data_IF_238716627628
#
_entry.id   IF_238716627628
#
_cell.length_a   1.000
_cell.length_b   1.000
_cell.length_c   1.000
_cell.angle_alpha   90.00
_cell.angle_beta   90.00
_cell.angle_gamma   90.00
#
_symmetry.space_group_name_H-M   'P 1'
#
loop_
_entity.id
_entity.type
_entity.pdbx_description
1 polymer ?
#
# COMPACT_ATOMS: atom_id res chain seq x y z
N UNK A 1 8.90 -2.86 -12.12
CA UNK A 1 8.36 -4.26 -11.38
C UNK A 1 6.94 -4.30 -12.26
N UNK A 2 6.12 -5.42 -13.08
CA UNK A 2 5.30 -5.31 -13.55
C UNK A 2 3.95 -5.71 -12.54
N UNK A 3 2.98 -5.50 -12.24
CA UNK A 3 1.95 -5.72 -11.36
C UNK A 3 2.26 -7.51 -11.16
N UNK A 4 2.48 -8.33 -12.31
CA UNK A 4 2.25 -10.08 -12.50
C UNK A 4 3.53 -10.52 -11.57
N UNK A 5 4.78 -9.68 -11.61
CA UNK A 5 5.57 -9.81 -10.97
C UNK A 5 5.51 -9.53 -8.98
N UNK A 6 4.98 -8.74 -8.78
CA UNK A 6 4.36 -8.20 -7.62
C UNK A 6 3.74 -9.65 -6.99
N UNK A 7 2.23 -10.09 -7.47
CA UNK A 7 2.15 -11.46 -7.56
C UNK A 7 2.59 -12.32 -7.22
N UNK A 8 4.03 -12.54 -7.97
CA UNK A 8 4.66 -13.83 -8.47
C UNK A 8 5.72 -13.81 -6.99
N UNK A 9 5.90 -13.12 -6.27
CA UNK A 9 6.27 -12.29 -5.18
C UNK A 9 5.60 -12.74 -3.93
N UNK A 10 4.74 -12.59 -4.20
CA UNK A 10 3.52 -12.79 -2.73
C UNK A 10 3.47 -14.38 -3.11
N UNK A 11 3.09 -14.71 -3.79
CA UNK A 11 2.94 -16.36 -4.02
C UNK A 11 4.28 -17.17 -3.67
N UNK A 12 5.54 -16.52 -4.25
CA UNK A 12 6.20 -17.76 -3.98
C UNK A 12 7.17 -17.44 -2.65
N UNK A 13 6.67 -16.24 -2.01
CA UNK A 13 7.27 -16.20 -0.55
C UNK A 13 6.20 -16.63 0.70
N UNK A 14 5.06 -17.17 -0.08
CA UNK A 14 3.82 -17.02 0.89
C UNK A 14 3.38 -16.07 1.79
N UNK A 15 3.39 -14.87 1.82
CA UNK A 15 3.27 -13.51 1.96
C UNK A 15 1.85 -13.45 2.91
N UNK A 16 1.63 -12.72 3.96
CA UNK A 16 0.20 -12.96 4.51
C UNK A 16 -0.29 -11.29 4.44
N UNK A 17 0.87 -10.50 4.29
CA UNK A 17 0.37 -9.21 4.14
C UNK A 17 0.93 -8.14 3.38
N UNK A 18 0.71 -6.95 2.84
CA UNK A 18 1.06 -5.97 2.04
C UNK A 18 1.30 -4.62 2.76
N UNK A 19 2.73 -4.32 3.03
CA UNK A 19 2.79 -2.70 3.82
C UNK A 19 2.75 -2.15 2.76
N UNK A 20 1.75 -1.09 2.91
CA UNK A 20 1.84 0.18 1.62
C UNK A 20 2.51 1.41 2.38
N UNK A 21 3.68 1.76 1.84
CA UNK A 21 4.17 2.56 2.16
C UNK A 21 4.32 4.08 1.62
N UNK A 22 3.93 5.13 2.26
CA UNK A 22 4.38 6.85 1.44
C UNK A 22 4.81 7.64 2.69
N UNK A 23 4.90 8.70 2.13
CA UNK A 23 5.48 9.98 3.19
C UNK A 23 4.70 11.21 3.22
N UNK A 24 5.10 11.24 4.29
CA UNK A 24 3.90 12.65 4.32
C UNK A 24 4.92 14.04 4.05
N UNK A 25 4.19 15.36 4.04
CA UNK A 25 4.61 16.38 3.60
C UNK A 25 6.05 17.35 4.00
N UNK A 26 6.40 16.32 5.54
CA UNK A 26 7.61 16.41 6.01
C UNK A 26 8.72 15.55 6.13
N UNK A 27 8.35 14.79 5.33
CA UNK A 27 9.55 13.35 5.16
C UNK A 27 9.44 12.09 5.84
N UNK A 28 8.29 12.34 6.43
CA UNK A 28 8.37 10.62 7.43
C UNK A 28 7.54 9.95 6.77
N UNK A 29 8.33 8.79 6.93
CA UNK A 29 7.60 7.61 6.12
C UNK A 29 5.88 7.36 7.00
N UNK A 30 5.66 6.94 6.89
CA UNK A 30 3.96 6.12 7.24
C UNK A 30 3.83 5.12 6.36
N UNK A 31 2.60 4.23 7.03
CA UNK A 31 2.76 3.39 6.36
C UNK A 31 1.64 2.62 6.72
N UNK A 32 0.69 1.67 6.11
CA UNK A 32 -0.53 1.20 6.56
C UNK A 32 -0.69 -0.60 5.19
N UNK A 33 -0.41 -1.59 6.78
CA UNK A 33 -0.70 -2.76 6.18
C UNK A 33 -2.01 -3.58 6.11
N UNK A 34 -2.28 -4.45 5.29
CA UNK A 34 -3.31 -4.80 4.70
C UNK A 34 -3.14 -6.43 4.56
N UNK A 35 -3.82 -7.22 4.66
CA UNK A 35 -4.15 -8.45 3.71
C UNK A 35 -3.92 -8.74 2.67
N UNK A 36 -3.40 -9.74 1.83
CA UNK A 36 -3.00 -10.02 0.62
C UNK A 36 -3.87 -10.42 0.23
N UNK A 37 -5.38 -10.73 1.06
CA UNK A 37 -6.22 -11.17 0.44
C UNK A 37 -6.97 -9.50 -0.58
N UNK A 38 -6.57 -8.56 0.20
CA UNK A 38 -7.07 -7.25 -0.23
C UNK A 38 -6.29 -6.82 -1.54
N UNK A 39 -5.33 -7.25 -1.78
CA UNK A 39 -4.76 -6.85 -2.58
C UNK A 39 -4.56 -7.90 -3.49
N UNK A 40 -5.55 -6.82 -5.18
CA UNK A 40 -5.66 -7.35 -6.03
C UNK A 40 -5.48 -6.57 -7.47
N UNK A 41 -5.41 -7.10 -8.57
CA UNK A 41 -5.55 -6.02 -9.89
C UNK A 41 -5.64 -4.77 -10.03
N UNK A 42 -7.00 -4.59 -9.57
CA UNK A 42 -7.87 -3.55 -9.41
C UNK A 42 -7.18 -2.54 -7.97
N UNK A 43 -6.31 -2.33 -7.39
CA UNK A 43 -5.80 -1.83 -6.00
C UNK A 43 -4.77 -1.14 -6.99
N UNK A 44 -4.22 -1.65 -8.12
CA UNK A 44 -2.84 -1.20 -9.19
C UNK A 44 -3.53 -0.01 -9.87
N UNK A 45 -4.37 0.16 -9.79
CA UNK A 45 -5.04 0.83 -11.27
C UNK A 45 -6.22 2.33 -10.27
N UNK A 46 -6.70 1.72 -9.19
CA UNK A 46 -7.64 2.34 -8.57
C UNK A 46 -7.09 2.95 -7.30
N UNK A 47 -6.35 2.15 -7.10
CA UNK A 47 -5.54 2.14 -5.55
C UNK A 47 -6.77 2.29 -4.25
N UNK A 48 -6.27 1.92 -3.06
CA UNK A 48 -7.23 2.05 -1.95
C UNK A 48 -7.49 3.18 -1.09
N UNK A 49 -8.46 3.44 -0.99
CA UNK A 49 -8.61 4.32 0.22
C UNK A 49 -8.50 4.46 1.33
N UNK A 50 -8.36 5.11 1.94
CA UNK A 50 -7.50 5.50 3.38
C UNK A 50 -7.72 7.19 4.13
N UNK A 51 -7.52 7.13 4.96
CA UNK A 51 -7.97 8.55 5.61
C UNK A 51 -6.87 10.02 5.97
N UNK A 52 -6.76 10.37 5.22
CA UNK A 52 -5.40 10.96 5.28
C UNK A 52 -5.74 12.42 6.13
N UNK A 53 -7.07 12.35 7.02
CA UNK A 53 -6.86 13.19 7.62
C UNK A 53 -6.09 13.64 9.20
N UNK A 54 -5.39 12.49 9.49
CA UNK A 54 -4.66 11.77 10.90
C UNK A 54 -3.15 12.00 10.15
N UNK A 55 -2.76 12.61 8.63
CA UNK A 55 -1.28 12.82 8.42
C UNK A 55 -1.00 14.23 8.69
N UNK A 56 0.23 14.70 9.19
CA UNK A 56 0.63 15.81 8.98
C UNK A 56 0.67 17.06 8.39
N UNK A 57 -0.04 18.17 8.05
CA UNK A 57 0.60 18.93 6.84
C UNK A 57 -0.50 18.36 5.78
N UNK A 58 -1.45 17.60 5.46
CA UNK A 58 -2.47 17.01 4.49
C UNK A 58 -3.70 17.32 4.73
N UNK A 59 -4.32 17.97 6.07
CA UNK A 59 -5.39 18.17 6.31
C UNK A 59 -5.02 20.05 6.82
N UNK A 60 -5.57 20.49 6.43
CA UNK A 60 -5.52 22.32 6.43
C UNK A 60 -5.83 23.28 5.39
#
# INVERSE_FOLDING_TARGET
>A
MSVEQVFKIIQDNDVKFVDLRFTDTRGKEQHVTIPVSECDEDMFEAGKMFDGSSINGWKG
#
